data_IF_574941454445
#
_entry.id   IF_574941454445
#
_cell.length_a   1.000
_cell.length_b   1.000
_cell.length_c   1.000
_cell.angle_alpha   90.00
_cell.angle_beta   90.00
_cell.angle_gamma   90.00
#
_symmetry.space_group_name_H-M   'P 1'
#
loop_
_entity.id
_entity.type
_entity.pdbx_description
1 polymer ?
#
# COMPACT_ATOMS: atom_id res chain seq x y z
N UNK A 1 0.11 -4.78 20.92
CA UNK A 1 0.51 -3.90 20.24
C UNK A 1 -0.38 -3.32 19.06
N UNK A 2 -0.91 -2.04 18.78
CA UNK A 2 -1.97 -1.85 17.88
C UNK A 2 -1.44 -2.44 16.30
N UNK A 3 -2.37 -2.87 15.26
CA UNK A 3 -2.34 -2.81 13.44
C UNK A 3 -2.45 -1.80 12.81
N UNK A 4 -1.06 -1.55 12.08
CA UNK A 4 -1.30 -0.48 10.89
C UNK A 4 -1.21 -0.82 9.68
N UNK A 5 -2.63 -0.05 8.74
CA UNK A 5 -2.29 -0.24 7.77
C UNK A 5 -1.58 0.92 7.06
N UNK A 6 -0.68 0.55 6.07
CA UNK A 6 0.38 1.25 5.41
C UNK A 6 -0.10 1.27 3.67
N UNK A 7 -0.66 2.20 3.22
CA UNK A 7 -0.95 2.07 1.54
C UNK A 7 -0.36 3.15 0.91
N UNK A 8 0.21 2.45 -0.10
CA UNK A 8 0.95 2.72 -1.03
C UNK A 8 0.62 2.94 -2.28
N UNK A 9 0.13 4.65 -2.65
CA UNK A 9 0.07 6.05 -3.56
C UNK A 9 0.52 6.25 -4.38
N UNK A 10 -0.09 6.21 -5.64
CA UNK A 10 1.24 7.02 -6.62
C UNK A 10 0.39 7.81 -7.94
N UNK A 11 0.96 8.04 -9.06
CA UNK A 11 -0.36 8.88 -9.76
C UNK A 11 -0.65 7.94 -10.91
N UNK A 12 -0.82 6.64 -10.71
CA UNK A 12 -1.75 5.05 -11.71
C UNK A 12 -1.02 5.69 -12.91
N UNK A 13 -0.02 6.20 -13.48
CA UNK A 13 0.44 6.70 -14.78
C UNK A 13 1.25 5.51 -15.23
N UNK A 14 1.51 4.90 -16.06
CA UNK A 14 2.61 3.91 -16.84
C UNK A 14 4.00 4.18 -16.41
N UNK A 15 4.87 3.19 -15.64
CA UNK A 15 6.02 4.03 -15.19
C UNK A 15 7.02 4.15 -16.80
N UNK A 16 7.46 5.28 -16.88
CA UNK A 16 9.04 5.77 -17.81
C UNK A 16 10.12 4.89 -17.78
N UNK A 17 10.38 3.87 -16.81
CA UNK A 17 11.69 3.58 -16.19
C UNK A 17 11.63 2.58 -17.16
N UNK A 18 13.07 2.14 -17.67
CA UNK A 18 13.68 0.76 -18.11
C UNK A 18 13.28 -0.34 -17.83
N UNK A 19 13.17 -1.40 -18.06
CA UNK A 19 13.07 -2.77 -17.83
C UNK A 19 14.38 -3.04 -16.45
N UNK A 20 15.37 -3.26 -16.82
CA UNK A 20 16.61 -2.96 -15.67
C UNK A 20 16.29 -1.95 -14.35
N UNK A 21 15.87 -0.84 -14.69
CA UNK A 21 15.29 0.35 -13.28
C UNK A 21 14.26 -0.04 -12.86
N UNK A 22 12.92 -0.67 -13.44
CA UNK A 22 12.19 -1.06 -12.49
C UNK A 22 12.75 -2.59 -11.89
N UNK A 23 13.87 -3.24 -12.52
CA UNK A 23 14.20 -4.67 -11.47
C UNK A 23 15.05 -3.90 -10.32
N UNK A 24 16.00 -3.07 -10.49
CA UNK A 24 16.39 -2.52 -9.37
C UNK A 24 15.22 -2.00 -8.50
N UNK A 25 14.05 -0.85 -8.73
CA UNK A 25 12.77 -0.81 -7.16
C UNK A 25 12.49 -2.12 -6.84
N UNK A 26 11.75 -2.99 -7.59
CA UNK A 26 11.75 -3.99 -7.00
C UNK A 26 12.44 -4.30 -5.94
N UNK A 27 13.69 -4.95 -6.33
CA UNK A 27 14.91 -5.77 -5.39
C UNK A 27 15.04 -4.67 -4.30
N UNK A 28 14.99 -3.37 -4.27
CA UNK A 28 14.99 -2.37 -3.18
C UNK A 28 13.51 -2.39 -2.34
N UNK A 29 12.30 -2.84 -2.98
CA UNK A 29 11.14 -2.78 -2.35
C UNK A 29 11.54 -4.60 -1.33
N UNK A 30 11.94 -5.72 -2.08
CA UNK A 30 12.51 -6.59 -1.70
C UNK A 30 13.19 -6.81 -0.44
N UNK A 31 14.40 -5.76 -0.87
CA UNK A 31 15.12 -6.06 0.29
C UNK A 31 14.82 -4.98 1.67
N UNK A 32 13.53 -4.06 1.64
CA UNK A 32 13.04 -3.42 2.60
C UNK A 32 12.12 -4.25 3.20
N UNK A 33 11.25 -5.18 2.29
CA UNK A 33 10.05 -5.88 3.22
C UNK A 33 11.15 -7.06 4.11
N UNK A 34 12.21 -7.72 3.44
CA UNK A 34 12.77 -8.88 4.38
C UNK A 34 13.67 -8.26 5.74
N UNK A 35 13.64 -6.91 5.54
CA UNK A 35 14.48 -6.55 6.96
C UNK A 35 13.38 -6.07 7.83
N UNK A 36 12.25 -5.82 7.41
CA UNK A 36 11.57 -5.58 8.20
C UNK A 36 10.48 -6.80 9.30
N UNK A 37 10.46 -7.30 7.97
CA UNK A 37 10.31 -9.20 8.64
C UNK A 37 11.01 -9.74 9.52
N UNK A 38 12.36 -9.80 9.44
CA UNK A 38 13.76 -10.36 10.23
C UNK A 38 12.95 -9.38 11.69
N UNK A 39 12.51 -8.41 12.11
CA UNK A 39 11.64 -7.52 13.48
C UNK A 39 10.34 -7.86 13.56
N UNK A 40 9.72 -9.10 13.05
CA UNK A 40 8.82 -9.67 12.94
C UNK A 40 7.40 -8.26 13.23
N UNK A 41 8.41 -7.32 12.91
CA UNK A 41 6.29 -6.54 12.61
C UNK A 41 5.77 -6.36 11.72
N UNK A 42 6.01 -6.56 10.43
CA UNK A 42 5.77 -7.18 9.27
C UNK A 42 4.12 -8.30 9.04
N UNK A 43 3.03 -8.01 9.02
CA UNK A 43 2.70 -9.26 9.00
C UNK A 43 2.00 -9.67 7.97
N UNK A 44 2.02 -8.52 7.13
CA UNK A 44 1.57 -8.64 5.66
C UNK A 44 1.90 -7.77 4.68
N UNK A 45 2.15 -8.53 3.34
CA UNK A 45 2.31 -6.72 2.41
C UNK A 45 2.07 -7.87 0.81
N UNK A 46 1.61 -7.30 0.19
CA UNK A 46 1.28 -7.23 -1.28
C UNK A 46 1.24 -6.15 -2.20
N UNK A 47 1.57 -6.20 -3.21
CA UNK A 47 1.48 -5.64 -4.49
C UNK A 47 0.40 -5.93 -5.12
N UNK A 48 -0.49 -4.48 -5.46
CA UNK A 48 -1.83 -4.74 -6.39
C UNK A 48 -0.69 -4.63 -7.94
N UNK A 49 -1.75 -4.73 -9.35
CA UNK A 49 -1.61 -5.15 -10.59
C UNK A 49 -1.63 -4.06 -10.86
N UNK A 50 -0.92 -2.95 -11.73
CA UNK A 50 -1.00 -1.91 -12.09
C UNK A 50 -2.46 -1.92 -13.02
N UNK A 51 -2.94 -1.17 -13.72
CA UNK A 51 -3.81 -1.00 -14.62
C UNK A 51 -5.16 -1.76 -14.78
N UNK A 52 -5.65 -2.14 -13.99
CA UNK A 52 -6.63 -3.14 -13.82
C UNK A 52 -7.35 -3.12 -12.25
N UNK A 53 -8.65 -3.83 -12.73
CA UNK A 53 -9.35 -3.84 -11.21
C UNK A 53 -11.03 -3.48 -11.76
N UNK A 54 -11.86 -3.79 -10.92
CA UNK A 54 -13.52 -3.47 -11.17
C UNK A 54 -13.89 -2.39 -9.71
N UNK A 55 -14.41 -1.78 -10.29
CA UNK A 55 -15.29 -0.72 -8.82
C UNK A 55 -16.42 -0.80 -9.01
N UNK A 56 -17.15 -1.54 -7.81
CA UNK A 56 -18.86 -1.30 -7.62
C UNK A 56 -19.40 -0.16 -7.14
N UNK A 57 -20.71 -0.23 -7.48
CA UNK A 57 -21.33 0.99 -6.46
C UNK A 57 -22.70 0.62 -6.48
N UNK A 58 -23.12 0.93 -5.17
CA UNK A 58 -24.96 0.45 -5.29
C UNK A 58 -25.39 1.55 -5.72
N UNK A 59 -26.28 1.52 -6.28
CA UNK A 59 -27.05 2.63 -7.50
C UNK A 59 -28.78 1.95 -7.30
N UNK A 60 -29.36 2.31 -6.64
CA UNK A 60 -31.07 2.31 -6.48
C UNK A 60 -30.98 0.59 -5.88
N UNK A 61 -30.44 0.34 -5.30
CA UNK A 61 -30.68 -1.52 -4.29
C UNK A 61 -29.90 -2.38 -5.58
N UNK A 62 -29.00 -2.34 -6.79
CA UNK A 62 -28.16 -2.92 -7.07
C UNK A 62 -26.85 -2.40 -7.43
N UNK A 63 -25.94 -3.54 -7.86
CA UNK A 63 -24.57 -3.38 -8.38
C UNK A 63 -23.92 -3.32 -9.37
N UNK A 64 -23.60 -2.07 -9.49
CA UNK A 64 -23.10 -1.49 -10.90
C UNK A 64 -21.90 -1.60 -10.88
N UNK A 65 -21.23 -2.21 -11.81
CA UNK A 65 -19.40 -2.82 -11.89
C UNK A 65 -19.23 -1.76 -12.92
N UNK A 66 -17.76 -1.29 -13.27
CA UNK A 66 -17.22 -0.39 -13.67
C UNK A 66 -15.81 -1.18 -14.25
N UNK A 67 -14.76 -1.50 -15.06
CA UNK A 67 -13.58 -1.74 -14.96
C UNK A 67 -12.41 -0.20 -14.35
N UNK A 68 -11.78 -0.95 -13.31
CA UNK A 68 -10.57 0.26 -12.64
C UNK A 68 -9.25 -0.29 -12.99
N UNK A 69 -8.45 0.96 -12.35
CA UNK A 69 -8.74 1.29 -11.05
C UNK A 69 -9.65 2.73 -11.21
N UNK A 70 -9.98 3.74 -10.50
CA UNK A 70 -10.73 4.65 -10.42
C UNK A 70 -9.97 5.37 -11.47
N UNK A 71 -10.21 6.05 -12.53
CA UNK A 71 -9.28 6.98 -13.77
C UNK A 71 -9.72 8.46 -13.13
N UNK A 72 -10.96 8.78 -12.49
CA UNK A 72 -10.75 9.89 -11.71
C UNK A 72 -10.02 10.30 -10.73
N UNK A 73 -9.48 9.11 -10.18
CA UNK A 73 -8.52 9.49 -8.88
C UNK A 73 -7.04 10.01 -9.29
N UNK A 74 -6.63 10.99 -8.94
CA UNK A 74 -5.12 11.38 -9.22
C UNK A 74 -4.18 10.85 -9.04
N UNK A 75 -4.58 9.64 -7.62
CA UNK A 75 -3.80 8.43 -6.99
C UNK A 75 -4.62 7.35 -7.06
N UNK A 76 -3.48 6.10 -7.42
CA UNK A 76 -3.90 4.75 -7.00
C UNK A 76 -3.39 4.01 -6.15
N UNK A 77 -4.14 3.49 -5.15
CA UNK A 77 -3.31 2.58 -4.18
C UNK A 77 -2.78 1.03 -5.51
N UNK A 78 -1.12 1.19 -5.04
CA UNK A 78 -0.36 0.40 -5.92
C UNK A 78 0.10 -0.85 -4.59
N UNK A 79 -0.15 -0.80 -3.41
CA UNK A 79 0.48 -2.16 -3.05
C UNK A 79 0.33 -1.59 -0.96
N UNK A 80 -0.07 -2.53 -0.42
CA UNK A 80 0.18 -1.98 1.49
C UNK A 80 0.75 -3.20 2.46
N UNK A 81 1.27 -2.68 3.54
CA UNK A 81 1.80 -3.33 4.56
C UNK A 81 1.03 -3.18 5.09
N UNK A 82 0.45 -4.58 6.40
CA UNK A 82 0.11 -4.72 7.66
C UNK A 82 1.33 -4.73 8.50
N UNK A 83 1.28 -3.70 9.21
CA UNK A 83 2.45 -3.91 10.39
C UNK A 83 2.07 -3.44 12.10
N UNK A 84 2.34 -4.34 13.18
CA UNK A 84 2.81 -3.89 14.28
C UNK A 84 3.46 -2.72 14.87
N UNK A 85 2.78 -1.97 15.57
CA UNK A 85 3.37 -0.70 16.38
C UNK A 85 2.94 -0.49 17.63
N UNK A 86 3.81 0.36 18.44
CA UNK A 86 3.20 0.93 18.95
C UNK A 86 2.49 2.08 19.25
N UNK A 87 2.53 2.64 18.17
CA UNK A 87 2.03 4.15 18.17
C UNK A 87 2.44 4.55 16.40
N UNK A 88 2.09 5.80 16.38
CA UNK A 88 2.29 5.73 14.66
C UNK A 88 3.47 6.36 14.92
N UNK A 89 3.85 7.13 16.15
CA UNK A 89 5.73 7.77 15.87
C UNK A 89 6.25 6.28 15.64
N UNK A 90 6.52 5.19 16.45
CA UNK A 90 6.89 4.25 15.88
C UNK A 90 7.04 3.71 14.50
N UNK A 91 5.61 3.64 13.58
CA UNK A 91 5.90 3.23 12.44
C UNK A 91 6.32 4.16 11.42
N UNK A 92 6.24 5.82 11.60
CA UNK A 92 6.69 6.68 10.60
C UNK A 92 8.28 6.17 10.87
N UNK A 93 9.24 5.84 12.09
CA UNK A 93 10.40 5.44 12.34
C UNK A 93 10.43 4.34 11.35
N UNK A 94 9.93 3.54 11.62
CA UNK A 94 9.81 2.16 10.79
C UNK A 94 10.00 2.46 9.09
N UNK A 95 9.13 3.35 8.74
CA UNK A 95 9.26 3.79 7.05
C UNK A 95 9.92 4.89 6.73
N UNK A 96 10.70 5.56 7.72
CA UNK A 96 11.81 6.94 7.26
C UNK A 96 12.60 6.03 5.75
N UNK A 97 12.49 5.19 5.80
CA UNK A 97 13.73 4.59 4.79
C UNK A 97 12.96 3.60 3.59
N UNK A 98 11.86 4.08 3.66
CA UNK A 98 10.93 3.15 2.45
C UNK A 98 11.12 3.57 1.20
N UNK A 99 11.89 2.59 0.54
CA UNK A 99 12.00 2.88 -0.70
C UNK A 99 10.90 3.38 -1.80
N UNK A 100 9.20 3.52 -1.50
CA UNK A 100 8.28 3.96 -2.35
C UNK A 100 8.41 5.77 -1.86
N UNK A 101 9.22 6.03 -0.49
CA UNK A 101 9.89 7.74 -0.70
C UNK A 101 10.50 8.79 -1.41
N UNK A 102 11.76 7.57 -2.43
CA UNK A 102 12.35 8.15 -3.00
C UNK A 102 11.92 8.42 -3.99
N UNK A 103 11.04 8.38 -4.83
CA UNK A 103 10.06 9.28 -5.70
C UNK A 103 9.09 9.80 -4.75
N UNK A 104 8.11 10.70 -6.30
CA UNK A 104 6.67 11.28 -6.36
C UNK A 104 5.63 10.80 -4.63
N UNK A 105 5.97 9.24 -4.57
CA UNK A 105 5.31 8.29 -4.05
C UNK A 105 4.77 9.18 -2.69
N UNK A 106 3.70 8.53 -2.57
CA UNK A 106 2.87 8.89 -1.02
C UNK A 106 2.56 7.57 -0.06
N UNK A 107 3.12 7.00 0.82
CA UNK A 107 2.48 6.15 1.96
C UNK A 107 1.40 7.50 2.98
N UNK A 108 0.21 6.35 2.87
CA UNK A 108 -1.05 6.93 3.93
C UNK A 108 -0.18 5.98 4.87
N UNK A 109 -0.96 6.51 6.44
CA UNK A 109 -0.74 5.39 7.77
C UNK A 109 -1.57 5.58 8.17
N UNK A 110 -2.45 4.25 8.72
CA UNK A 110 -3.71 4.55 9.26
C UNK A 110 -3.69 3.01 10.49
N UNK A 111 -4.22 3.30 11.70
CA UNK A 111 -4.50 2.69 12.54
C UNK A 111 -6.02 1.69 12.38
N UNK A 112 -5.81 0.00 12.49
CA UNK A 112 -6.96 -0.55 12.64
C UNK A 112 -7.02 -0.57 13.88
N UNK A 113 -9.05 -0.26 13.57
CA UNK A 113 -9.91 -0.20 14.79
C UNK A 113 -9.92 -1.82 15.37
N UNK A 114 -9.65 -2.03 16.53
CA UNK A 114 -9.68 -3.29 16.87
C UNK A 114 -11.12 -3.70 17.49
N UNK A 115 -11.80 -4.80 16.48
CA UNK A 115 -13.56 -4.49 16.14
C UNK A 115 -13.71 -6.31 17.25
N UNK A 116 -13.30 -6.74 18.01
CA UNK A 116 -12.59 -8.18 17.97
C UNK A 116 -13.88 -8.30 19.47
N UNK A 117 -13.91 -6.87 20.06
CA UNK A 117 -14.56 -7.15 20.98
C UNK A 117 -16.56 -6.93 20.73
N UNK A 118 -16.92 -6.47 19.23
CA UNK A 118 -17.93 -7.03 19.26
C UNK A 118 -18.54 -7.84 18.93
N UNK A 119 -17.84 -8.45 18.45
CA UNK A 119 -17.71 -10.17 17.64
C UNK A 119 -17.62 -11.69 18.79
#
# INVERSE_FOLDING_TARGET
MAKYLVIARSSGMPSTLSPQEVQKVIQKYMSWNANLRKDGRMLHSEKLRAGEGRVLRGQAGKMVVTDGPYVESKEVVGGFWLVEAKSYDEVLGMLSNHPHLDGPGILEVREIEDLSHLG
#
